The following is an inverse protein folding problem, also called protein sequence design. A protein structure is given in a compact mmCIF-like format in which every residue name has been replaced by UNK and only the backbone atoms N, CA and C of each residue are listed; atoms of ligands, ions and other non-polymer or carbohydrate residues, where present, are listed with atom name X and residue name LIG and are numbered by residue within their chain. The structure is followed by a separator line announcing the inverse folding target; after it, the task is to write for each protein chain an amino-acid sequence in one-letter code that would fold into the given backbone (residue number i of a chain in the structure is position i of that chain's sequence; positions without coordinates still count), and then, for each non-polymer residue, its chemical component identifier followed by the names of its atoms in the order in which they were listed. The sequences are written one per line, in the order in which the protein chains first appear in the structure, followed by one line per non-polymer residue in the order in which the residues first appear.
data_IF_714145474726
#
_entry.id   IF_714145474726
#
_cell.length_a   1.000
_cell.length_b   1.000
_cell.length_c   1.000
_cell.angle_alpha   90.00
_cell.angle_beta   90.00
_cell.angle_gamma   90.00
#
_symmetry.space_group_name_H-M   'P 1'
#
loop_
_entity.id
_entity.type
_entity.pdbx_description
1 polymer ?
#
# COMPACT_ATOMS: atom_id res chain seq x y z
N UNK A 1 -2.23 -23.20 -7.23
CA UNK A 1 -1.52 -23.62 -6.06
C UNK A 1 -0.15 -23.41 -7.29
N UNK A 2 0.20 -21.99 -8.11
CA UNK A 2 2.01 -21.68 -8.19
C UNK A 2 2.42 -21.13 -7.31
N UNK A 3 2.13 -20.88 -6.22
CA UNK A 3 3.06 -20.80 -4.67
C UNK A 3 3.38 -22.06 -3.80
N UNK A 4 2.64 -23.35 -4.10
CA UNK A 4 2.98 -24.67 -3.76
C UNK A 4 4.16 -25.48 -3.99
N UNK A 5 3.82 -25.24 -5.62
CA UNK A 5 5.30 -25.78 -7.06
C UNK A 5 6.44 -25.19 -6.78
N UNK A 6 6.34 -23.99 -6.25
CA UNK A 6 7.75 -23.25 -6.20
C UNK A 6 8.47 -23.47 -4.79
N UNK A 7 7.77 -23.72 -3.72
CA UNK A 7 8.29 -23.94 -2.19
C UNK A 7 8.52 -25.61 -2.67
N UNK A 8 7.98 -26.70 -3.20
CA UNK A 8 8.54 -27.73 -4.08
C UNK A 8 9.28 -27.31 -4.66
N UNK A 9 9.54 -27.06 -5.69
CA UNK A 9 11.16 -26.61 -6.53
C UNK A 9 12.03 -26.39 -6.41
N UNK A 10 12.22 -25.67 -5.39
CA UNK A 10 13.15 -25.27 -4.38
C UNK A 10 13.76 -26.57 -3.26
N UNK A 11 12.57 -26.88 -2.69
CA UNK A 11 13.11 -27.85 -1.97
C UNK A 11 13.70 -29.05 -2.95
N UNK A 12 13.25 -29.91 -4.08
CA UNK A 12 13.67 -30.52 -4.53
C UNK A 12 15.15 -30.20 -5.00
N UNK A 13 15.62 -28.57 -5.58
CA UNK A 13 16.56 -28.23 -6.06
C UNK A 13 17.54 -28.60 -5.14
N UNK A 14 17.02 -28.34 -3.65
CA UNK A 14 18.31 -28.26 -2.83
C UNK A 14 18.68 -29.79 -2.05
N UNK A 15 17.62 -30.04 -2.03
CA UNK A 15 17.61 -31.95 -2.04
C UNK A 15 18.93 -32.63 -3.10
N UNK A 16 18.54 -32.07 -4.03
CA UNK A 16 19.15 -32.43 -5.00
C UNK A 16 20.05 -32.32 -5.77
N UNK A 17 20.78 -31.17 -4.94
CA UNK A 17 22.36 -30.56 -4.70
C UNK A 17 22.44 -30.06 -6.70
N UNK A 18 21.50 -29.67 -6.79
CA UNK A 18 21.25 -28.83 -8.39
C UNK A 18 20.63 -29.92 -9.29
N UNK A 19 21.22 -31.22 -9.82
CA UNK A 19 20.08 -32.14 -10.63
C UNK A 19 19.32 -32.54 -10.82
N UNK A 20 17.76 -32.23 -9.92
CA UNK A 20 16.34 -31.99 -10.03
C UNK A 20 16.10 -30.85 -11.19
N UNK A 21 15.43 -30.77 -12.03
CA UNK A 21 14.69 -30.09 -12.68
C UNK A 21 13.17 -30.34 -12.32
N UNK A 22 12.55 -29.12 -12.17
CA UNK A 22 10.97 -29.07 -12.09
C UNK A 22 10.32 -28.43 -13.39
N UNK A 23 9.73 -29.41 -13.87
CA UNK A 23 8.72 -28.92 -15.49
C UNK A 23 7.08 -28.92 -14.61
N UNK A 24 6.94 -27.98 -15.89
CA UNK A 24 5.53 -27.66 -15.17
C UNK A 24 4.94 -27.38 -16.48
N UNK A 25 3.39 -28.17 -16.34
CA UNK A 25 2.32 -27.96 -17.81
C UNK A 25 0.72 -27.59 -17.14
N UNK A 26 0.14 -26.81 -18.10
CA UNK A 26 -1.27 -26.58 -18.43
C UNK A 26 -2.02 -28.10 -17.28
N UNK A 27 -2.90 -28.32 -16.85
CA UNK A 27 -3.63 -28.95 -16.82
C UNK A 27 -4.62 -28.58 -16.61
N UNK A 28 -5.39 -27.69 -16.12
CA UNK A 28 -7.22 -27.63 -16.23
C UNK A 28 -7.13 -26.22 -15.37
N UNK A 29 -8.46 -25.58 -16.07
CA UNK A 29 -9.16 -24.46 -15.04
C UNK A 29 -10.26 -25.14 -13.86
N UNK A 30 -9.93 -24.82 -12.56
CA UNK A 30 -10.72 -24.67 -11.56
C UNK A 30 -11.47 -23.87 -11.10
N UNK A 31 -12.86 -23.69 -10.58
CA UNK A 31 -13.26 -22.95 -10.13
C UNK A 31 -12.91 -22.37 -8.59
N UNK A 32 -12.18 -21.68 -8.44
CA UNK A 32 -12.04 -20.31 -7.16
C UNK A 32 -12.64 -19.28 -6.65
N UNK A 33 -13.04 -18.91 -5.72
CA UNK A 33 -13.07 -18.11 -4.63
C UNK A 33 -12.53 -16.68 -4.89
N UNK A 34 -12.23 -16.03 -6.44
CA UNK A 34 -11.63 -15.12 -6.51
C UNK A 34 -11.98 -13.22 -6.01
N UNK A 35 -11.40 -12.64 -5.65
CA UNK A 35 -12.12 -11.60 -5.76
C UNK A 35 -11.00 -10.57 -6.02
N UNK A 36 -11.62 -9.38 -7.07
CA UNK A 36 -10.41 -8.36 -7.25
C UNK A 36 -10.65 -7.42 -6.47
N UNK A 37 -9.24 -7.18 -6.21
CA UNK A 37 -9.31 -5.58 -5.15
C UNK A 37 -8.53 -4.32 -6.18
N UNK A 38 -8.92 -3.35 -5.79
CA UNK A 38 -8.38 -2.23 -5.94
C UNK A 38 -8.08 -1.43 -4.93
N UNK A 39 -7.04 -0.19 -5.39
CA UNK A 39 -5.87 0.25 -4.32
C UNK A 39 -6.60 1.63 -4.95
N UNK A 40 -6.92 2.67 -4.14
CA UNK A 40 -7.27 3.98 -4.00
C UNK A 40 -6.22 4.52 -3.22
N UNK A 41 -5.40 6.20 -3.78
CA UNK A 41 -4.40 6.75 -3.55
C UNK A 41 -5.21 8.32 -3.14
N UNK A 42 -5.13 8.59 -2.33
CA UNK A 42 -5.84 9.98 -1.95
C UNK A 42 -7.39 9.81 -2.71
N UNK A 43 -8.36 8.65 -2.44
CA UNK A 43 -9.32 8.62 -3.53
C UNK A 43 -9.75 8.22 -4.67
N UNK A 44 -8.54 8.51 -5.04
CA UNK A 44 -8.41 8.05 -6.40
C UNK A 44 -7.67 6.72 -7.11
N UNK A 45 -8.63 6.37 -7.34
CA UNK A 45 -8.19 4.97 -8.01
C UNK A 45 -7.32 4.82 -8.73
N UNK A 46 -6.32 3.99 -8.83
CA UNK A 46 -4.88 3.20 -9.03
C UNK A 46 -5.09 1.82 -10.07
N UNK A 47 -5.63 1.76 -11.23
CA UNK A 47 -5.78 0.51 -11.91
C UNK A 47 -5.07 -0.55 -11.86
N UNK A 48 -3.45 0.31 -12.34
CA UNK A 48 -2.25 -0.47 -12.40
C UNK A 48 -1.76 -1.33 -11.00
N UNK A 49 -2.38 -0.68 -9.44
CA UNK A 49 -2.90 -1.88 -8.21
C UNK A 49 -3.65 -2.10 -8.20
N UNK A 50 -4.51 -2.77 -9.14
CA UNK A 50 -5.58 -3.95 -9.05
C UNK A 50 -4.71 -5.11 -9.22
N UNK A 51 -5.29 -6.22 -8.79
CA UNK A 51 -4.99 -7.97 -8.17
C UNK A 51 -6.30 -8.51 -7.79
N UNK A 52 -6.11 -9.74 -8.75
CA UNK A 52 -7.06 -11.11 -8.30
C UNK A 52 -6.18 -11.53 -7.44
N UNK A 53 -6.48 -11.80 -6.42
CA UNK A 53 -6.58 -12.53 -5.16
C UNK A 53 -7.74 -13.67 -4.54
N UNK A 54 -6.80 -14.93 -3.70
CA UNK A 54 -8.56 -15.56 -3.35
C UNK A 54 -8.54 -14.68 -1.92
N UNK A 55 -10.13 -15.27 -2.39
CA UNK A 55 -11.05 -14.64 -0.65
C UNK A 55 -10.63 -14.65 0.69
N UNK A 56 -9.81 -15.72 0.51
CA UNK A 56 -9.31 -16.01 1.97
C UNK A 56 -8.48 -15.38 2.76
N UNK A 57 -7.66 -14.94 2.01
CA UNK A 57 -6.35 -14.17 1.69
C UNK A 57 -6.49 -12.31 1.30
N UNK A 58 -7.14 -12.18 0.92
CA UNK A 58 -7.44 -10.89 0.05
C UNK A 58 -7.48 -10.09 1.73
N UNK A 59 -7.55 -9.98 2.71
CA UNK A 59 -7.90 -9.05 4.02
C UNK A 59 -6.42 -9.13 4.46
N UNK A 60 -5.75 -10.18 4.64
CA UNK A 60 -4.49 -10.40 4.92
C UNK A 60 -3.13 -9.55 3.73
N UNK A 61 -3.49 -10.06 2.64
CA UNK A 61 -2.74 -9.80 1.43
C UNK A 61 -2.94 -8.24 1.22
N UNK A 62 -4.10 -7.10 1.44
CA UNK A 62 -4.41 -5.93 1.54
C UNK A 62 -4.16 -5.17 2.46
N UNK A 63 -3.91 -5.71 4.06
CA UNK A 63 -2.84 -5.06 4.88
C UNK A 63 -1.80 -5.03 4.83
N UNK A 64 -0.97 -5.62 3.87
CA UNK A 64 -0.13 -5.99 3.63
C UNK A 64 0.70 -4.71 2.53
N UNK A 65 -0.28 -4.84 1.49
CA UNK A 65 -0.18 -4.43 0.37
C UNK A 65 -0.40 -2.64 0.88
N UNK A 66 -1.19 -2.21 1.81
CA UNK A 66 -1.83 -1.32 2.15
C UNK A 66 0.04 -0.52 3.41
N UNK A 67 0.37 -1.48 4.21
CA UNK A 67 1.31 -1.12 5.04
C UNK A 67 2.72 -0.54 3.76
N UNK A 68 3.37 -1.56 2.81
CA UNK A 68 3.78 -0.96 2.02
C UNK A 68 4.21 -0.21 1.21
N UNK A 69 2.90 -0.08 0.43
CA UNK A 69 2.46 1.30 0.28
C UNK A 69 2.63 2.72 1.17
N UNK A 70 2.49 2.75 2.04
CA UNK A 70 2.80 3.87 3.11
C UNK A 70 4.04 4.42 3.42
N UNK A 71 5.19 3.20 3.36
CA UNK A 71 6.58 3.04 2.91
C UNK A 71 7.02 3.69 2.57
N UNK A 72 6.70 3.30 0.93
CA UNK A 72 7.56 4.12 -0.06
C UNK A 72 7.13 5.38 -0.50
N UNK A 73 5.28 5.94 -0.70
CA UNK A 73 4.44 6.48 -0.70
C UNK A 73 5.61 7.86 0.01
N UNK A 74 6.15 8.91 -0.53
CA UNK A 74 6.93 10.37 -0.23
C UNK A 74 5.69 10.63 0.61
N UNK A 75 5.67 11.31 2.04
CA UNK A 75 5.43 12.56 2.56
C UNK A 75 5.30 14.05 1.87
N UNK A 76 4.08 14.61 1.77
CA UNK A 76 3.64 15.61 1.30
C UNK A 76 2.97 16.11 2.12
N UNK A 77 2.91 17.80 1.54
CA UNK A 77 2.02 18.87 3.09
C UNK A 77 0.89 18.60 3.38
N UNK A 78 0.19 17.68 2.95
CA UNK A 78 -0.84 16.94 2.94
C UNK A 78 -0.91 15.57 3.45
N UNK A 79 -1.71 15.03 4.21
CA UNK A 79 -2.08 13.85 4.12
C UNK A 79 -2.93 12.72 3.36
N UNK A 80 -2.08 11.58 2.82
CA UNK A 80 -2.57 10.85 2.07
C UNK A 80 -3.10 9.85 2.33
N UNK A 81 -4.31 9.61 1.96
CA UNK A 81 -5.24 8.12 2.46
C UNK A 81 -5.21 6.84 1.42
N UNK A 82 -4.43 5.84 1.94
CA UNK A 82 -4.25 4.88 1.12
C UNK A 82 -5.53 3.43 1.43
N UNK A 83 -6.06 3.10 0.32
CA UNK A 83 -7.08 2.15 0.83
C UNK A 83 -7.43 1.19 -0.13
N UNK A 84 -7.65 0.13 0.11
CA UNK A 84 -7.35 -1.25 0.04
C UNK A 84 -8.94 -1.95 -0.30
N UNK A 85 -9.54 -2.04 -1.51
CA UNK A 85 -11.03 -1.98 -1.54
C UNK A 85 -11.83 -3.49 -2.42
N UNK A 86 -12.39 -4.37 -2.17
CA UNK A 86 -12.88 -5.39 -2.70
C UNK A 86 -14.18 -4.93 -3.01
N UNK A 87 -14.56 -4.71 -4.30
CA UNK A 87 -15.63 -3.81 -4.72
C UNK A 87 -16.37 -2.45 -4.06
N UNK A 88 -16.81 -2.72 -3.20
CA UNK A 88 -17.50 -1.18 -2.73
C UNK A 88 -17.11 -1.40 -1.11
N UNK A 89 -16.78 -2.20 -0.85
CA UNK A 89 -16.03 -2.59 0.37
C UNK A 89 -14.55 -2.03 0.66
N UNK A 90 -14.13 -1.58 1.74
CA UNK A 90 -12.46 -1.05 2.02
C UNK A 90 -12.55 -2.32 3.21
N UNK A 91 -11.42 -2.89 2.59
CA UNK A 91 -10.50 -4.15 3.64
C UNK A 91 -9.41 -3.68 3.97
N UNK A 92 -9.22 -2.49 3.71
CA UNK A 92 -7.82 -1.92 4.35
C UNK A 92 -7.25 -0.58 4.27
N UNK A 93 -6.35 0.12 5.71
CA UNK A 93 -6.61 1.66 4.99
C UNK A 93 -5.93 2.06 6.01
N UNK A 94 -4.58 2.31 5.17
CA UNK A 94 -3.35 3.10 6.15
C UNK A 94 -3.54 4.67 5.35
N UNK A 95 -2.34 5.07 6.20
CA UNK A 95 -2.14 6.84 5.99
C UNK A 95 -0.82 7.68 5.81
N UNK A 96 -0.50 7.88 5.20
CA UNK A 96 1.12 8.89 5.04
C UNK A 96 0.80 9.72 5.60
N UNK A 97 1.67 10.25 6.71
CA UNK A 97 1.70 11.42 7.48
C UNK A 97 2.12 12.63 6.78
N UNK A 98 1.36 13.81 6.64
CA UNK A 98 1.51 15.19 6.32
C UNK A 98 3.20 15.70 6.75
N UNK A 99 3.96 16.18 6.19
CA UNK A 99 4.55 16.74 6.55
C UNK A 99 4.35 18.41 7.24
N UNK A 100 4.62 18.27 8.58
CA UNK A 100 4.84 19.44 9.86
C UNK A 100 5.76 20.33 9.45
N UNK A 101 5.46 21.80 9.72
CA UNK A 101 6.52 22.89 9.98
C UNK A 101 6.27 22.75 11.49
N UNK A 102 7.13 23.18 11.91
CA UNK A 102 7.02 23.73 13.48
C UNK A 102 6.83 24.98 13.65
N UNK A 103 5.88 25.73 13.65
CA UNK A 103 5.19 26.85 13.25
C UNK A 103 5.42 27.45 14.78
N UNK A 104 5.59 26.87 15.83
CA UNK A 104 5.90 27.44 16.76
C UNK A 104 7.17 27.67 17.55
N UNK A 105 8.41 27.20 16.88
CA UNK A 105 9.58 27.42 17.49
C UNK A 105 10.14 28.77 17.84
N UNK A 106 9.34 29.73 17.62
CA UNK A 106 9.96 31.23 17.87
C UNK A 106 8.92 31.56 18.99
N UNK A 107 8.43 30.76 19.22
CA UNK A 107 7.14 31.38 20.07
C UNK A 107 7.63 30.73 21.63
N UNK A 108 8.98 30.55 21.93
CA UNK A 108 9.47 30.07 23.12
C UNK A 108 8.71 31.25 24.62
N UNK A 109 7.88 30.29 25.18
CA UNK A 109 7.30 31.28 26.74
C UNK A 109 5.96 31.83 26.49
N UNK A 110 5.84 31.98 25.32
CA UNK A 110 4.41 33.09 24.72
C UNK A 110 3.17 32.58 24.57
N UNK A 111 2.44 33.35 24.38
CA UNK A 111 0.83 33.52 24.28
C UNK A 111 0.27 31.86 23.77
N UNK A 112 -0.26 31.08 25.06
CA UNK A 112 -0.49 29.73 24.43
C UNK A 112 -1.95 30.14 23.00
N UNK A 113 -2.71 31.04 23.24
CA UNK A 113 -3.87 31.69 22.41
C UNK A 113 -3.32 31.48 21.01
N UNK A 114 -1.92 32.18 20.74
CA UNK A 114 -1.72 32.48 19.81
C UNK A 114 -0.69 31.17 18.73
N UNK A 115 -0.43 30.63 20.16
CA UNK A 115 0.41 28.90 19.41
C UNK A 115 -0.74 28.33 18.79
N UNK A 116 -2.06 28.10 19.47
CA UNK A 116 -3.28 27.54 19.00
C UNK A 116 -3.52 27.93 17.77
N UNK A 117 -3.74 29.32 17.77
CA UNK A 117 -4.66 30.02 16.00
C UNK A 117 -3.00 29.54 15.16
N UNK A 118 -1.77 29.62 15.25
CA UNK A 118 -1.00 29.04 14.30
C UNK A 118 -1.28 27.59 13.62
N UNK A 119 -1.47 27.06 14.86
CA UNK A 119 -1.71 25.56 14.55
C UNK A 119 -2.98 25.24 13.45
N UNK A 120 -4.02 25.72 13.90
CA UNK A 120 -5.17 25.79 13.09
C UNK A 120 -4.78 26.08 11.83
N UNK A 121 -4.28 27.18 11.89
CA UNK A 121 -3.43 27.77 10.66
C UNK A 121 -3.16 26.86 9.48
N UNK A 122 -2.30 26.35 9.91
CA UNK A 122 -1.30 25.28 9.61
C UNK A 122 -2.25 24.24 9.06
N UNK A 123 -3.26 23.34 9.78
CA UNK A 123 -4.35 22.34 9.73
C UNK A 123 -5.04 22.77 8.53
N UNK A 124 -5.82 24.15 9.00
CA UNK A 124 -6.52 24.45 7.90
C UNK A 124 -6.00 24.63 6.25
N UNK A 125 -4.99 25.31 5.90
CA UNK A 125 -4.07 24.88 5.17
C UNK A 125 -3.73 23.60 4.58
N UNK A 126 -3.57 22.50 5.15
CA UNK A 126 -3.09 21.21 5.23
C UNK A 126 -4.50 20.67 4.53
N UNK A 127 -5.62 21.06 4.97
CA UNK A 127 -6.82 20.44 4.78
C UNK A 127 -7.00 20.90 3.15
N UNK A 128 -7.04 22.05 3.06
CA UNK A 128 -7.19 22.78 1.55
C UNK A 128 -6.47 22.17 -0.18
N UNK A 129 -5.12 21.65 0.73
CA UNK A 129 -3.80 21.08 -0.15
C UNK A 129 -4.51 19.76 -0.46
N UNK A 130 -4.97 18.70 0.66
CA UNK A 130 -5.56 17.65 -0.02
C UNK A 130 -6.37 17.53 -0.95
N UNK A 131 -7.82 18.61 -1.20
CA UNK A 131 -8.39 18.31 -2.41
C UNK A 131 -7.60 19.00 -3.55
N UNK A 132 -6.46 19.90 -3.47
CA UNK A 132 -6.15 20.23 -4.85
C UNK A 132 -4.86 19.35 -5.48
N UNK A 133 -4.45 18.85 -4.35
CA UNK A 133 -2.74 18.00 -4.42
C UNK A 133 -3.02 16.68 -5.73
N UNK A 134 -2.03 16.47 -6.51
CA UNK A 134 -2.15 15.41 -7.01
C UNK A 134 -1.32 14.50 -6.41
N UNK A 135 -1.59 13.42 -6.19
CA UNK A 135 0.38 12.73 -5.18
C UNK A 135 0.42 11.35 -6.95
N UNK A 136 1.84 11.72 -6.78
CA UNK A 136 2.14 10.83 -7.79
C UNK A 136 2.78 9.76 -6.97
N UNK A 137 2.31 8.97 -7.86
CA UNK A 137 3.24 7.69 -7.35
C UNK A 137 4.25 7.35 -7.77
N UNK A 138 5.94 7.47 -6.99
CA UNK A 138 6.80 6.71 -7.26
C UNK A 138 6.95 5.31 -8.09
N UNK A 139 7.80 5.16 -9.04
CA UNK A 139 8.05 3.92 -9.44
C UNK A 139 8.35 2.60 -8.51
N UNK A 140 8.61 2.76 -7.30
CA UNK A 140 9.52 2.03 -6.36
C UNK A 140 7.93 1.48 -5.53
N UNK A 141 6.49 2.39 -5.52
CA UNK A 141 5.20 1.75 -5.26
C UNK A 141 4.67 0.70 -5.99
N UNK A 142 4.93 0.49 -7.29
CA UNK A 142 4.42 -0.32 -8.27
C UNK A 142 5.53 -1.89 -8.41
N UNK A 143 7.10 -1.43 -7.67
CA UNK A 143 7.99 -2.84 -7.54
C UNK A 143 7.39 -2.87 -6.21
N UNK A 144 7.26 -2.35 -5.51
CA UNK A 144 6.83 -3.25 -4.06
C UNK A 144 5.60 -3.79 -3.81
N UNK A 145 4.74 -3.32 -4.69
CA UNK A 145 3.16 -3.59 -5.10
C UNK A 145 3.46 -5.44 -5.69
N UNK A 146 4.09 -5.73 -6.69
CA UNK A 146 4.57 -6.53 -7.32
C UNK A 146 5.17 -7.33 -6.89
N UNK A 147 6.40 -7.08 -5.84
CA UNK A 147 7.03 -7.88 -4.79
C UNK A 147 6.33 -8.93 -3.72
N UNK A 148 5.30 -8.52 -3.86
CA UNK A 148 4.21 -8.85 -2.35
C UNK A 148 4.14 -10.35 -2.16
N UNK A 149 4.78 -11.34 -3.41
CA UNK A 149 4.58 -12.63 -3.42
C UNK A 149 5.96 -13.39 -2.92
N UNK A 150 6.80 -12.65 -2.61
CA UNK A 150 8.02 -13.11 -2.04
C UNK A 150 8.57 -12.79 -0.28
N UNK A 151 7.25 -13.64 0.61
CA UNK A 151 7.32 -14.65 1.62
C UNK A 151 6.98 -16.32 1.66
#
# INVERSE_FOLDING_TARGET
DVKASRGLGDVYKRQSQGYASVDFSFDRYEKSELVKIDVAVNGVKVDSLSSILHKNDSQRKGRDIAKRLREVIPRQMFEIPIQIMQGSKIIARESVKALSKNVTAKLYGGDVTRKKKLLEKQKAGKKKMKHIGKVALPQEAFLSFLSSDKK
#
